data_IF_826861831833
#
_entry.id   IF_826861831833
#
_cell.length_a   1.000
_cell.length_b   1.000
_cell.length_c   1.000
_cell.angle_alpha   90.00
_cell.angle_beta   90.00
_cell.angle_gamma   90.00
#
_symmetry.space_group_name_H-M   'P 1'
#
loop_
_entity.id
_entity.type
_entity.pdbx_description
1 polymer ?
#
# COMPACT_ATOMS: atom_id res chain seq x y z
N UNK A 1 -8.44 5.75 -19.38
CA UNK A 1 -8.34 6.10 -18.14
C UNK A 1 -7.95 4.30 -17.41
N UNK A 2 -6.89 4.60 -16.63
CA UNK A 2 -6.70 3.48 -15.53
C UNK A 2 -5.42 4.00 -14.30
N UNK A 3 -5.81 3.03 -13.53
CA UNK A 3 -5.11 3.34 -12.30
C UNK A 3 -4.19 2.22 -11.94
N UNK A 4 -2.80 2.31 -11.69
CA UNK A 4 -2.43 1.72 -11.14
C UNK A 4 -1.56 1.99 -9.60
N UNK A 5 -1.98 1.08 -8.92
CA UNK A 5 -1.94 0.76 -7.67
C UNK A 5 -0.48 -0.46 -7.27
N UNK A 6 0.26 0.44 -6.40
CA UNK A 6 1.55 -0.69 -5.89
C UNK A 6 1.34 -0.43 -4.60
N UNK A 7 1.47 -1.88 -3.93
CA UNK A 7 1.30 -2.10 -1.89
C UNK A 7 2.62 -1.42 -1.95
N UNK A 8 2.53 -0.32 -1.04
CA UNK A 8 3.37 0.02 0.07
C UNK A 8 3.04 -0.04 1.60
N UNK A 9 3.10 0.12 1.91
CA UNK A 9 2.98 -0.17 3.54
C UNK A 9 3.62 1.30 4.46
N UNK A 10 3.12 1.42 5.86
CA UNK A 10 3.38 2.08 6.44
C UNK A 10 5.21 2.38 6.75
N UNK A 11 5.51 0.86 6.40
CA UNK A 11 7.27 1.13 6.65
C UNK A 11 7.99 1.73 5.32
N UNK A 12 7.54 1.82 4.40
CA UNK A 12 7.34 2.73 3.28
C UNK A 12 7.75 3.87 3.26
N UNK A 13 6.82 4.72 4.62
CA UNK A 13 6.61 5.99 5.36
C UNK A 13 7.42 6.26 6.31
N UNK A 14 8.28 5.10 6.99
CA UNK A 14 9.00 4.91 8.57
C UNK A 14 9.42 4.51 8.67
N UNK A 15 9.72 3.69 9.62
CA UNK A 15 10.83 2.78 9.66
C UNK A 15 10.61 2.17 10.98
N UNK A 16 10.94 0.90 11.50
CA UNK A 16 11.25 0.02 12.73
C UNK A 16 12.95 -0.64 12.96
N UNK A 17 12.53 -0.70 13.73
CA UNK A 17 14.11 -1.90 14.18
C UNK A 17 13.49 -3.27 13.32
N UNK A 18 14.76 -4.27 12.97
CA UNK A 18 14.25 -5.48 12.40
C UNK A 18 14.15 -5.82 11.32
N UNK A 19 13.41 -4.69 10.89
CA UNK A 19 12.70 -4.65 9.42
C UNK A 19 13.36 -3.97 8.58
N UNK A 20 14.37 -3.45 8.64
CA UNK A 20 15.25 -2.93 7.42
C UNK A 20 14.99 -2.92 5.92
N UNK A 21 15.56 -4.55 5.65
CA UNK A 21 15.47 -5.00 4.20
C UNK A 21 13.78 -4.72 3.78
N UNK A 22 12.92 -4.85 4.72
CA UNK A 22 11.24 -4.64 4.47
C UNK A 22 11.42 -3.34 4.07
N UNK A 23 11.66 -1.90 5.17
CA UNK A 23 11.44 -0.85 4.72
C UNK A 23 12.06 -0.64 3.72
N UNK A 24 13.64 -0.80 2.77
CA UNK A 24 13.94 -0.28 2.12
C UNK A 24 13.11 -0.69 0.66
N UNK A 25 12.65 -1.64 0.99
CA UNK A 25 11.93 -1.90 -0.18
C UNK A 25 10.73 -1.48 -0.54
N UNK A 26 9.99 -1.16 0.56
CA UNK A 26 8.64 -0.31 0.95
C UNK A 26 9.19 1.59 0.69
N UNK A 27 10.13 2.10 0.89
CA UNK A 27 10.49 3.04 0.33
C UNK A 27 10.78 3.21 -1.03
N UNK A 28 11.18 2.48 -1.67
CA UNK A 28 11.95 2.32 -3.31
C UNK A 28 10.52 2.02 -3.92
N UNK A 29 9.34 1.28 -3.46
CA UNK A 29 7.92 0.90 -4.06
C UNK A 29 6.94 2.60 -3.97
N UNK A 30 7.38 3.53 -2.83
CA UNK A 30 6.80 4.75 -2.49
C UNK A 30 7.53 6.17 -3.77
N UNK A 31 9.22 5.92 -4.03
CA UNK A 31 9.53 6.32 -4.46
C UNK A 31 9.45 6.54 -5.96
N UNK A 32 9.44 4.87 -6.47
CA UNK A 32 9.18 4.75 -7.94
C UNK A 32 7.98 4.84 -8.31
N UNK A 33 6.95 5.13 -7.78
CA UNK A 33 5.13 5.07 -7.78
C UNK A 33 5.21 6.69 -8.49
N UNK A 34 6.07 7.43 -7.00
CA UNK A 34 5.58 8.59 -7.25
C UNK A 34 6.28 9.30 -8.37
N UNK A 35 7.66 8.85 -8.78
CA UNK A 35 8.28 9.15 -10.05
C UNK A 35 7.53 8.87 -11.33
N UNK A 36 6.68 7.77 -11.60
CA UNK A 36 6.25 6.85 -12.58
C UNK A 36 4.75 7.91 -12.90
N UNK A 37 4.26 8.45 -11.72
CA UNK A 37 3.25 9.25 -11.87
C UNK A 37 3.45 10.50 -12.56
N UNK A 38 4.45 11.00 -12.45
CA UNK A 38 5.27 12.06 -13.32
C UNK A 38 5.22 11.82 -14.84
N UNK A 39 5.65 10.79 -14.92
CA UNK A 39 5.81 10.87 -16.51
C UNK A 39 4.72 9.77 -17.08
N UNK A 40 3.37 9.34 -16.39
CA UNK A 40 2.40 9.24 -16.80
C UNK A 40 0.99 9.86 -18.00
N UNK A 41 0.57 9.66 -18.79
CA UNK A 41 -0.14 10.67 -19.57
C UNK A 41 -1.26 10.70 -18.63
N UNK A 42 -1.95 11.78 -19.43
CA UNK A 42 -3.21 12.26 -18.55
C UNK A 42 -5.02 11.51 -18.58
N UNK A 43 -5.47 11.66 -17.58
CA UNK A 43 -5.96 10.46 -17.37
C UNK A 43 -5.85 8.73 -16.98
N UNK A 44 -4.54 8.78 -16.43
CA UNK A 44 -3.58 7.28 -15.79
C UNK A 44 -3.31 8.21 -14.77
N UNK A 45 -3.25 7.22 -13.44
CA UNK A 45 -2.83 7.62 -12.40
C UNK A 45 -1.59 6.34 -11.81
N UNK A 46 -0.96 6.60 -10.64
CA UNK A 46 0.10 5.44 -10.48
C UNK A 46 -0.42 6.02 -8.93
N UNK A 47 -0.44 5.24 -7.61
CA UNK A 47 -0.57 5.45 -6.48
C UNK A 47 0.03 4.51 -5.48
N UNK A 48 0.89 4.98 -4.72
CA UNK A 48 1.46 4.10 -3.53
C UNK A 48 0.30 3.75 -2.48
N UNK A 49 0.13 2.97 -2.20
CA UNK A 49 -1.20 2.45 -0.92
C UNK A 49 -0.74 1.78 -0.33
N UNK A 50 -0.90 2.14 1.12
CA UNK A 50 -0.63 1.56 2.04
C UNK A 50 -2.44 0.83 2.11
N UNK A 51 -1.85 -0.48 2.54
CA UNK A 51 -3.41 -1.72 2.99
C UNK A 51 -3.28 -0.94 3.80
N UNK A 52 -2.98 -0.81 4.91
CA UNK A 52 -3.24 -1.40 6.45
C UNK A 52 -2.36 -2.70 6.85
N UNK A 53 -2.32 -2.80 8.14
CA UNK A 53 -1.89 -4.31 8.72
C UNK A 53 -3.02 -5.33 8.49
N UNK A 54 -2.48 -6.60 7.90
CA UNK A 54 -3.30 -7.31 7.69
C UNK A 54 -2.69 -8.81 7.99
N UNK A 55 -3.77 -9.60 8.45
CA UNK A 55 -3.59 -11.10 9.05
C UNK A 55 -2.99 -12.14 7.84
N UNK A 56 -2.01 -11.78 7.52
CA UNK A 56 -0.93 -12.82 6.06
C UNK A 56 -0.35 -13.55 7.18
N UNK A 57 0.57 -14.21 5.52
CA UNK A 57 2.01 -15.32 5.72
C UNK A 57 2.99 -14.40 6.15
N UNK A 58 3.01 -13.28 5.69
CA UNK A 58 3.92 -12.26 5.66
C UNK A 58 4.19 -11.74 7.04
N UNK A 59 2.67 -11.35 7.61
CA UNK A 59 3.03 -10.40 8.55
C UNK A 59 3.34 -11.17 9.84
N UNK A 60 2.61 -12.59 9.98
CA UNK A 60 3.16 -13.71 10.66
C UNK A 60 4.18 -13.74 10.84
N UNK A 61 5.27 -14.06 9.55
CA UNK A 61 6.39 -14.38 9.38
C UNK A 61 7.48 -12.70 10.53
N UNK A 62 6.93 -11.42 10.32
CA UNK A 62 7.39 -10.29 10.97
C UNK A 62 6.98 -10.06 12.49
N UNK A 63 6.01 -10.48 13.34
CA UNK A 63 5.16 -10.75 14.08
C UNK A 63 4.32 -11.48 15.14
N UNK A 64 4.78 -13.11 14.43
CA UNK A 64 4.72 -14.50 14.99
C UNK A 64 2.59 -14.19 14.98
N UNK A 65 2.75 -14.63 15.93
CA UNK A 65 1.18 -15.16 16.70
C UNK A 65 0.33 -13.52 17.31
N UNK A 66 1.18 -12.13 17.08
CA UNK A 66 0.59 -11.14 17.18
C UNK A 66 -0.49 -10.45 16.18
N UNK A 67 -0.07 -11.56 14.79
CA UNK A 67 -1.03 -11.30 13.42
C UNK A 67 -2.10 -10.81 13.42
N UNK A 68 -2.48 -12.40 14.73
CA UNK A 68 -3.70 -12.69 14.51
C UNK A 68 -4.79 -11.56 15.35
N UNK A 69 -4.13 -10.22 15.50
CA UNK A 69 -5.21 -9.56 16.57
C UNK A 69 -5.23 -8.23 15.17
N UNK A 70 -5.25 -8.78 13.89
CA UNK A 70 -5.39 -8.13 13.01
C UNK A 70 -6.47 -8.29 11.84
N UNK A 71 -6.93 -7.62 10.88
CA UNK A 71 -8.07 -8.76 10.02
C UNK A 71 -7.61 -9.27 8.90
N UNK A 72 -8.40 -10.08 8.92
CA UNK A 72 -7.57 -10.93 7.57
C UNK A 72 -7.97 -10.35 6.41
N UNK A 73 -7.46 -10.88 4.97
CA UNK A 73 -7.67 -10.16 4.14
C UNK A 73 -9.41 -10.44 3.65
N UNK A 74 -10.10 -11.69 3.90
CA UNK A 74 -11.24 -11.23 3.16
C UNK A 74 -12.17 -9.68 3.94
N UNK A 75 -11.59 -9.69 5.33
CA UNK A 75 -12.61 -8.49 6.27
C UNK A 75 -11.94 -7.55 5.60
N UNK A 76 -10.54 -7.45 5.06
CA UNK A 76 -9.73 -6.08 4.47
C UNK A 76 -10.13 -5.77 3.11
N UNK A 77 -10.82 -6.65 2.60
CA UNK A 77 -11.35 -6.76 0.98
C UNK A 77 -12.72 -6.22 1.41
N UNK A 78 -13.31 -6.17 2.33
CA UNK A 78 -14.74 -5.26 2.49
C UNK A 78 -14.62 -4.04 2.35
N UNK A 79 -13.62 -3.42 2.60
CA UNK A 79 -13.54 -2.23 2.67
C UNK A 79 -12.17 -1.34 1.77
N UNK A 80 -11.69 -2.62 1.20
CA UNK A 80 -10.48 -2.07 0.20
C UNK A 80 -11.11 -2.25 -1.16
N UNK A 81 -11.91 -2.85 -1.73
CA UNK A 81 -12.50 -3.18 -2.85
C UNK A 81 -12.97 -1.85 -3.06
N UNK A 82 -14.36 -1.27 -2.28
CA UNK A 82 -15.22 -0.23 -3.11
C UNK A 82 -13.70 1.04 -2.59
N UNK A 83 -13.01 1.13 -2.04
CA UNK A 83 -12.23 2.32 -1.83
C UNK A 83 -10.98 2.35 -3.29
N UNK A 84 -10.63 1.09 -3.82
CA UNK A 84 -9.87 1.06 -5.10
C UNK A 84 -10.77 1.52 -6.46
N UNK A 85 -11.93 0.91 -6.22
CA UNK A 85 -12.72 1.19 -7.31
C UNK A 85 -13.14 3.01 -7.25
N UNK A 86 -12.92 3.46 -6.23
CA UNK A 86 -13.29 5.04 -6.28
C UNK A 86 -12.04 5.54 -7.06
N UNK A 87 -10.82 5.13 -6.65
CA UNK A 87 -9.81 5.73 -7.26
C UNK A 87 -9.58 6.12 -8.85
N UNK A 88 -8.67 7.32 -9.19
CA UNK A 88 -8.80 7.69 -10.51
C UNK A 88 -7.89 8.63 -10.77
N UNK A 89 -7.95 9.67 -11.96
CA UNK A 89 -6.83 10.45 -12.32
C UNK A 89 -6.41 11.22 -11.54
N UNK A 90 -7.26 12.37 -10.48
CA UNK A 90 -7.19 12.96 -9.57
C UNK A 90 -6.16 12.72 -8.40
N UNK A 91 -5.88 11.05 -8.35
CA UNK A 91 -5.44 10.66 -7.05
C UNK A 91 -4.17 10.07 -7.60
N UNK A 92 -3.73 10.49 -8.62
CA UNK A 92 -2.02 10.56 -9.24
C UNK A 92 -0.85 10.86 -8.64
N UNK A 93 0.08 10.25 -7.94
CA UNK A 93 1.05 10.34 -7.30
C UNK A 93 0.74 10.46 -5.65
N UNK A 94 -0.53 10.33 -5.27
CA UNK A 94 -1.16 10.28 -4.15
C UNK A 94 -0.71 9.25 -2.90
N UNK A 95 0.42 9.64 -1.89
CA UNK A 95 0.39 8.28 -1.13
C UNK A 95 -0.80 8.06 -0.73
N UNK A 96 -1.69 6.82 -0.35
CA UNK A 96 -2.83 6.88 0.19
C UNK A 96 -2.94 5.48 0.84
N UNK A 97 -3.55 5.46 1.71
CA UNK A 97 -3.87 4.37 2.65
C UNK A 97 -5.54 3.34 2.89
N UNK A 98 -5.80 2.87 2.62
CA UNK A 98 -6.96 2.24 2.92
C UNK A 98 -7.80 2.31 3.88
N UNK A 99 -9.17 2.62 4.14
CA UNK A 99 -9.77 3.39 5.33
C UNK A 99 -10.40 1.57 6.08
N UNK A 100 -10.19 1.83 7.39
CA UNK A 100 -9.98 0.53 8.15
C UNK A 100 -9.87 0.66 9.85
#
# INVERSE_FOLDING_TARGET
EGVIVNFSSGWGRSTSPEVAPYCATKWAIEGLTRALAQELPRGLAAVPLNPGVIDTDMLRSCWGSGAGGFPKAEQWAEQAVPFLLSLGPQDNGEPLTVPG
#
